data_IF_952959187041
#
_entry.id   IF_952959187041
#
_cell.length_a   1.000
_cell.length_b   1.000
_cell.length_c   1.000
_cell.angle_alpha   90.00
_cell.angle_beta   90.00
_cell.angle_gamma   90.00
#
_symmetry.space_group_name_H-M   'P 1'
#
loop_
_entity.id
_entity.type
_entity.pdbx_description
1 polymer ?
#
# COMPACT_ATOMS: atom_id res chain seq x y z
N UNK A 1 27.82 25.81 -8.27
CA UNK A 1 28.53 24.73 -8.07
C UNK A 1 28.10 24.46 -7.05
N UNK A 2 26.95 23.65 -5.98
CA UNK A 2 27.13 23.19 -4.81
C UNK A 2 27.44 22.26 -4.28
N UNK A 3 27.64 20.99 -5.32
CA UNK A 3 27.40 19.61 -5.54
C UNK A 3 28.52 18.66 -4.43
N UNK A 4 29.75 19.50 -3.58
CA UNK A 4 30.57 18.27 -2.76
C UNK A 4 30.28 18.31 -1.00
N UNK A 5 29.87 19.58 -0.44
CA UNK A 5 29.35 20.15 1.18
C UNK A 5 27.97 19.32 1.20
N UNK A 6 26.95 19.60 0.53
CA UNK A 6 25.54 18.94 0.51
C UNK A 6 25.49 17.21 0.81
N UNK A 7 26.30 17.02 -0.35
CA UNK A 7 27.13 15.27 -0.37
C UNK A 7 27.79 15.35 0.68
N UNK A 8 28.87 15.70 1.59
CA UNK A 8 29.20 15.47 2.43
C UNK A 8 28.14 15.28 3.76
N UNK A 9 27.77 16.28 4.16
CA UNK A 9 26.69 16.61 4.83
C UNK A 9 25.16 15.51 5.20
N UNK A 10 24.66 15.10 4.05
CA UNK A 10 23.92 14.06 3.91
C UNK A 10 24.55 13.03 4.18
N UNK A 11 25.64 13.03 3.95
CA UNK A 11 26.45 11.42 4.11
C UNK A 11 26.52 11.19 5.60
N UNK A 12 26.66 12.29 6.43
CA UNK A 12 26.83 12.22 8.19
C UNK A 12 25.70 12.00 8.72
N UNK A 13 24.41 12.47 8.01
CA UNK A 13 23.46 12.27 8.61
C UNK A 13 22.42 10.76 8.95
N UNK A 14 23.02 10.24 7.88
CA UNK A 14 22.31 8.59 7.68
C UNK A 14 23.36 7.78 8.19
N UNK A 15 24.25 8.04 9.01
CA UNK A 15 25.29 7.73 9.30
C UNK A 15 24.70 7.53 11.17
N UNK A 16 25.02 8.55 11.40
CA UNK A 16 23.81 9.34 12.56
C UNK A 16 22.75 8.20 12.88
N UNK A 17 22.02 8.61 11.63
CA UNK A 17 20.44 7.70 12.36
C UNK A 17 20.93 5.76 12.33
N UNK A 18 21.46 5.85 11.51
CA UNK A 18 22.04 4.29 11.69
C UNK A 18 22.70 3.94 13.05
N UNK A 19 23.06 4.69 13.45
CA UNK A 19 23.70 4.32 15.25
C UNK A 19 22.96 4.43 16.38
N UNK A 20 21.71 5.64 15.79
CA UNK A 20 20.79 6.00 16.69
C UNK A 20 19.98 3.80 16.64
N UNK A 21 19.30 3.86 16.12
CA UNK A 21 18.73 2.68 15.62
C UNK A 21 19.44 1.50 15.82
N UNK A 22 20.78 1.74 16.29
CA UNK A 22 21.34 0.56 16.88
C UNK A 22 21.63 -0.82 15.73
N UNK A 23 21.88 0.05 14.13
CA UNK A 23 22.46 -0.70 13.38
C UNK A 23 23.93 -0.16 12.92
N UNK A 24 24.84 -1.25 13.05
CA UNK A 24 26.36 -1.29 12.90
C UNK A 24 26.09 -0.05 11.44
N UNK A 25 27.91 -0.40 10.83
CA UNK A 25 27.99 0.29 9.72
C UNK A 25 27.28 -0.44 8.53
N UNK A 26 26.19 -0.41 8.17
CA UNK A 26 26.11 -0.75 6.89
C UNK A 26 26.37 -0.62 5.83
N UNK A 27 26.85 -2.30 5.01
CA UNK A 27 27.70 -2.29 4.30
C UNK A 27 26.72 -2.20 2.40
N UNK A 28 27.45 -1.18 1.97
CA UNK A 28 26.27 -0.81 0.81
C UNK A 28 27.33 -0.98 -0.34
N UNK A 29 28.74 -1.76 -0.32
CA UNK A 29 29.34 -2.19 -1.59
C UNK A 29 28.71 -2.41 -2.54
N UNK A 30 27.64 -3.79 -2.17
CA UNK A 30 27.50 -4.33 -2.74
C UNK A 30 26.00 -4.08 -3.57
N UNK A 31 25.13 -3.02 -2.94
CA UNK A 31 23.89 -2.60 -3.22
C UNK A 31 23.99 -1.86 -5.16
N UNK A 32 23.32 -2.39 -5.74
CA UNK A 32 23.28 -2.49 -7.19
C UNK A 32 22.04 -1.68 -7.56
N UNK A 33 22.05 -0.95 -8.78
CA UNK A 33 20.52 -0.11 -9.39
C UNK A 33 19.93 -1.20 -9.34
N UNK A 34 19.64 -2.43 -9.51
CA UNK A 34 18.69 -3.05 -9.83
C UNK A 34 17.58 -3.37 -8.27
N UNK A 35 18.58 -3.40 -7.24
CA UNK A 35 17.96 -2.94 -5.91
C UNK A 35 17.69 -1.96 -5.52
N UNK A 36 17.77 -0.78 -5.74
CA UNK A 36 17.10 0.01 -6.01
C UNK A 36 15.74 0.18 -6.61
N UNK A 37 15.24 -0.39 -7.97
CA UNK A 37 14.97 -0.43 -8.72
C UNK A 37 13.66 -1.43 -8.20
N UNK A 38 13.97 -2.72 -7.61
CA UNK A 38 13.51 -3.46 -7.10
C UNK A 38 12.41 -2.65 -6.26
N UNK A 39 13.20 -2.18 -4.88
CA UNK A 39 12.68 -1.55 -3.81
C UNK A 39 11.46 -0.48 -4.18
N UNK A 40 11.78 0.08 -5.13
CA UNK A 40 10.81 1.40 -5.57
C UNK A 40 9.50 0.72 -6.45
N UNK A 41 9.98 -0.68 -7.10
CA UNK A 41 8.67 -0.87 -7.41
C UNK A 41 7.88 -2.04 -6.35
N UNK A 42 8.31 -2.51 -5.43
CA UNK A 42 7.94 -3.30 -4.03
C UNK A 42 7.33 -2.77 -3.26
N UNK A 43 7.64 -1.48 -2.80
CA UNK A 43 7.73 -0.74 -1.40
C UNK A 43 6.23 0.26 -1.89
N UNK A 44 5.61 -0.58 -2.09
CA UNK A 44 4.36 0.24 -2.51
C UNK A 44 3.42 0.65 -1.05
N UNK A 45 2.99 1.81 -1.70
CA UNK A 45 1.73 2.37 -0.66
C UNK A 45 0.89 2.97 -0.61
N UNK A 46 -0.12 3.50 0.43
CA UNK A 46 -0.99 4.65 0.20
C UNK A 46 -1.70 5.39 1.43
N UNK A 47 -1.77 6.47 0.88
CA UNK A 47 -2.01 7.57 1.90
C UNK A 47 -3.47 8.02 1.67
N UNK A 48 -4.47 8.09 2.61
CA UNK A 48 -5.48 8.98 2.37
C UNK A 48 -6.40 9.45 3.17
N UNK A 49 -6.95 10.83 3.14
CA UNK A 49 -7.53 11.43 3.76
C UNK A 49 -9.16 11.71 3.77
N UNK A 50 -10.04 11.59 4.63
CA UNK A 50 -11.57 11.85 5.01
C UNK A 50 -11.67 13.38 3.77
N UNK A 51 -12.36 13.79 2.40
CA UNK A 51 -12.74 14.85 2.29
C UNK A 51 -13.73 15.31 2.69
N UNK A 52 -14.43 15.43 3.09
CA UNK A 52 -15.79 15.93 4.05
C UNK A 52 -15.50 16.67 4.75
N UNK A 53 -14.54 16.75 5.58
CA UNK A 53 -13.81 17.60 6.99
C UNK A 53 -15.27 17.01 8.01
N UNK A 54 -15.26 15.67 8.17
CA UNK A 54 -16.28 15.59 9.33
C UNK A 54 -16.25 14.49 10.08
N UNK A 55 -14.84 14.31 10.12
CA UNK A 55 -14.18 13.05 11.15
C UNK A 55 -12.73 13.77 11.59
N UNK A 56 -12.89 13.53 13.46
CA UNK A 56 -11.55 13.98 13.32
C UNK A 56 -10.69 12.73 13.50
N UNK A 57 -9.45 13.46 13.92
CA UNK A 57 -7.76 12.45 14.30
C UNK A 57 -8.48 11.52 15.84
N UNK A 58 -8.20 10.42 15.35
CA UNK A 58 -7.78 9.56 17.03
C UNK A 58 -6.71 10.20 17.48
N UNK A 59 -6.82 9.95 18.74
CA UNK A 59 -6.26 10.68 20.50
C UNK A 59 -4.55 9.29 19.56
N UNK A 60 -5.06 8.16 19.39
CA UNK A 60 -4.14 7.28 18.83
C UNK A 60 -4.29 6.84 17.74
N UNK A 61 -3.38 6.44 16.70
CA UNK A 61 -3.27 5.11 15.72
C UNK A 61 -4.50 3.94 15.49
N UNK A 62 -5.49 3.61 15.49
CA UNK A 62 -5.88 2.32 15.49
C UNK A 62 -4.87 1.22 14.32
N UNK A 63 -4.85 0.36 14.53
CA UNK A 63 -4.23 -0.77 13.36
C UNK A 63 -4.69 -2.17 13.04
N UNK A 64 -5.52 -1.64 11.70
CA UNK A 64 -6.35 -2.35 11.54
C UNK A 64 -4.87 -3.82 10.68
N UNK A 65 -5.47 -5.06 10.44
CA UNK A 65 -4.78 -6.25 10.05
C UNK A 65 -5.63 -6.01 8.43
N UNK A 66 -5.21 -5.95 7.44
CA UNK A 66 -5.98 -6.03 5.98
C UNK A 66 -5.68 -7.60 5.75
N UNK A 67 -6.78 -8.14 5.25
CA UNK A 67 -6.78 -9.65 3.95
C UNK A 67 -5.95 -9.82 3.68
N UNK A 68 -4.73 -9.17 3.14
CA UNK A 68 -3.51 -9.43 2.53
C UNK A 68 -2.66 -9.65 3.55
N UNK A 69 -3.06 -9.47 5.00
CA UNK A 69 -1.66 -9.18 6.16
C UNK A 69 -1.27 -8.35 6.20
N UNK A 70 -1.01 -6.69 5.74
CA UNK A 70 -0.65 -5.29 5.75
C UNK A 70 -1.33 -4.66 6.63
N UNK A 71 -0.65 -4.01 7.62
CA UNK A 71 -0.86 -3.36 8.64
C UNK A 71 -1.77 -1.90 7.80
N UNK A 72 -2.99 -1.70 7.79
CA UNK A 72 -3.60 -0.29 7.70
C UNK A 72 -3.27 0.49 9.29
N UNK A 73 -2.89 1.72 9.41
CA UNK A 73 -2.79 2.80 10.11
C UNK A 73 -4.34 3.33 10.22
N UNK A 74 -5.23 3.46 11.39
CA UNK A 74 -6.50 4.43 11.45
C UNK A 74 -6.18 5.49 12.06
N UNK A 75 -6.42 6.93 11.44
CA UNK A 75 -6.26 8.13 12.38
C UNK A 75 -7.35 8.81 12.65
N UNK A 76 -8.46 8.04 12.11
CA UNK A 76 -10.06 8.57 12.96
C UNK A 76 -10.03 9.57 11.25
N UNK A 77 -9.45 10.59 10.52
CA UNK A 77 -9.88 11.26 9.41
C UNK A 77 -8.76 10.84 8.47
N UNK A 78 -7.61 10.26 8.69
CA UNK A 78 -6.97 9.32 7.43
C UNK A 78 -6.35 8.18 7.49
N UNK A 79 -6.03 7.38 6.91
CA UNK A 79 -5.55 5.54 6.49
C UNK A 79 -4.25 5.90 6.21
N UNK A 80 -3.40 4.94 6.34
CA UNK A 80 -2.01 4.71 5.35
C UNK A 80 -1.72 3.20 5.68
N UNK A 81 -1.70 2.84 5.07
CA UNK A 81 -0.94 1.59 4.65
C UNK A 81 0.29 1.31 3.80
N UNK A 82 1.39 -0.12 4.17
CA UNK A 82 2.42 -0.43 3.48
C UNK A 82 2.80 -1.95 3.75
N UNK A 83 3.86 -2.26 3.26
CA UNK A 83 4.20 -3.69 3.54
C UNK A 83 4.96 -3.76 4.50
N UNK A 84 5.92 -2.58 5.18
CA UNK A 84 6.43 -2.65 6.55
C UNK A 84 7.47 -3.66 6.26
N UNK A 85 7.40 -4.54 7.50
CA UNK A 85 8.32 -5.50 7.39
C UNK A 85 7.96 -6.61 6.51
N UNK A 86 7.47 -7.14 5.85
CA UNK A 86 6.90 -7.90 4.91
C UNK A 86 7.63 -8.32 4.07
N UNK A 87 7.79 -6.57 3.60
CA UNK A 87 8.96 -6.78 2.13
C UNK A 87 9.94 -7.52 2.24
N UNK A 88 10.80 -7.51 3.55
CA UNK A 88 11.73 -8.50 3.75
C UNK A 88 11.70 -9.60 4.39
N UNK A 89 10.40 -10.12 4.38
CA UNK A 89 10.73 -11.48 4.84
C UNK A 89 10.69 -11.78 6.36
N UNK A 90 10.66 -10.70 7.09
CA UNK A 90 10.71 -10.45 8.63
C UNK A 90 9.62 -10.21 9.12
N UNK A 91 8.31 -10.72 8.77
CA UNK A 91 6.94 -10.80 8.90
C UNK A 91 6.75 -12.04 10.04
N UNK A 92 6.62 -12.63 11.26
CA UNK A 92 6.93 -13.63 11.57
C UNK A 92 5.94 -14.85 11.57
N UNK A 93 5.83 -15.95 10.98
CA UNK A 93 5.69 -17.17 11.28
C UNK A 93 6.26 -18.47 11.06
N UNK A 94 7.25 -18.58 12.02
CA UNK A 94 8.65 -19.46 12.19
C UNK A 94 8.14 -20.83 11.18
N UNK A 95 8.74 -21.50 10.20
CA UNK A 95 9.67 -22.61 10.09
C UNK A 95 10.53 -22.46 8.72
N UNK A 96 11.45 -23.21 9.16
CA UNK A 96 12.75 -23.20 8.15
C UNK A 96 12.02 -23.94 6.90
N UNK A 97 12.63 -22.89 6.02
CA UNK A 97 12.61 -23.34 4.57
C UNK A 97 13.50 -21.91 3.28
N UNK A 98 14.50 -23.00 3.00
CA UNK A 98 15.59 -22.38 2.21
C UNK A 98 14.83 -21.33 0.92
N UNK A 99 15.69 -20.31 0.49
CA UNK A 99 15.52 -20.03 -0.94
C UNK A 99 14.72 -18.90 -0.98
N UNK A 100 15.23 -17.61 -1.60
CA UNK A 100 15.21 -16.16 -1.72
C UNK A 100 13.61 -16.01 -2.66
N UNK A 101 12.39 -15.59 -2.31
CA UNK A 101 11.63 -14.49 -2.77
C UNK A 101 10.95 -13.28 -1.74
N UNK A 102 11.57 -12.12 -2.46
CA UNK A 102 10.61 -11.27 -1.32
C UNK A 102 9.77 -10.99 -0.49
N UNK A 103 9.55 -11.07 0.70
CA UNK A 103 8.66 -11.46 1.76
C UNK A 103 7.32 -11.21 1.27
N UNK A 104 6.45 -12.50 1.62
CA UNK A 104 4.79 -12.33 1.03
C UNK A 104 4.37 -13.00 1.81
N UNK A 105 3.27 -12.85 2.71
CA UNK A 105 2.36 -13.90 3.91
C UNK A 105 2.42 -14.86 3.10
N UNK A 106 2.86 -16.22 3.16
CA UNK A 106 2.55 -17.45 3.10
C UNK A 106 0.82 -17.80 2.41
N UNK A 107 0.42 -18.00 1.25
CA UNK A 107 -1.14 -18.09 0.63
C UNK A 107 -1.54 -16.75 0.42
N UNK A 108 -1.33 -15.99 0.54
CA UNK A 108 -2.30 -14.58 0.17
C UNK A 108 -1.46 -14.17 -0.73
N UNK A 109 -0.96 -14.47 -2.03
CA UNK A 109 -0.20 -14.17 -3.59
C UNK A 109 0.44 -13.21 -3.02
N UNK A 110 1.02 -12.80 -4.18
CA UNK A 110 2.69 -11.99 -4.46
C UNK A 110 2.39 -10.37 -4.01
N UNK A 111 2.69 -9.83 -3.66
CA UNK A 111 2.90 -8.70 -3.07
C UNK A 111 2.36 -7.57 -3.88
N UNK A 112 2.39 -7.57 -4.85
CA UNK A 112 1.46 -6.63 -6.00
C UNK A 112 0.15 -7.36 -5.68
N UNK A 113 -0.47 -8.27 -5.42
CA UNK A 113 -1.38 -8.64 -5.35
C UNK A 113 -2.58 -8.28 -3.59
N UNK A 114 -1.41 -8.29 -2.86
CA UNK A 114 -1.46 -7.81 -1.62
C UNK A 114 -1.86 -6.43 -1.28
N UNK A 115 -0.83 -5.66 -1.63
CA UNK A 115 -0.40 -4.07 -2.14
C UNK A 115 -2.04 -3.65 -3.18
N UNK A 116 -2.72 -4.35 -4.00
CA UNK A 116 -4.21 -4.18 -4.51
C UNK A 116 -5.03 -4.17 -3.38
N UNK A 117 -5.21 -5.61 -2.81
CA UNK A 117 -6.38 -5.88 -1.73
C UNK A 117 -6.17 -4.71 -0.69
N UNK A 118 -5.22 -4.71 -0.65
CA UNK A 118 -5.30 -3.71 0.76
C UNK A 118 -5.73 -2.11 0.77
N UNK A 119 -5.27 -1.69 -0.63
CA UNK A 119 -5.50 -0.39 -1.25
C UNK A 119 -7.26 -0.77 -1.26
N UNK A 120 -7.87 -1.46 -1.90
CA UNK A 120 -9.44 -1.70 -2.12
C UNK A 120 -9.77 -1.71 -0.71
N UNK A 121 -9.38 -2.58 0.29
CA UNK A 121 -9.49 -2.48 1.54
C UNK A 121 -9.48 -1.18 2.63
N UNK A 122 -8.56 -0.34 2.16
CA UNK A 122 -8.79 1.35 2.48
C UNK A 122 -10.07 1.59 2.07
N UNK A 123 -10.34 1.50 0.88
CA UNK A 123 -11.46 2.24 0.46
C UNK A 123 -12.83 1.55 0.83
N UNK A 124 -13.03 0.48 1.28
CA UNK A 124 -13.93 0.07 1.87
C UNK A 124 -14.47 0.29 3.46
N UNK A 125 -13.14 0.46 3.91
CA UNK A 125 -13.22 0.89 5.37
C UNK A 125 -13.33 2.25 5.74
N UNK A 126 -12.86 3.31 4.79
CA UNK A 126 -13.64 4.16 4.85
C UNK A 126 -14.80 4.61 4.84
N UNK A 127 -15.27 3.75 3.78
CA UNK A 127 -17.06 3.72 3.42
C UNK A 127 -17.23 3.16 4.85
N UNK A 128 -17.11 2.22 5.50
CA UNK A 128 -17.52 1.41 6.84
C UNK A 128 -17.62 2.71 8.30
N UNK A 129 -16.37 2.83 8.09
CA UNK A 129 -16.04 4.80 9.20
C UNK A 129 -17.47 5.43 8.66
N UNK A 130 -18.13 5.48 7.68
CA UNK A 130 -18.57 6.68 7.04
C UNK A 130 -18.19 8.00 6.42
N UNK A 131 -16.84 7.81 5.83
CA UNK A 131 -15.98 9.18 5.53
C UNK A 131 -17.19 9.43 4.39
N UNK A 132 -17.05 10.56 4.08
CA UNK A 132 -18.34 11.43 2.88
C UNK A 132 -17.47 11.39 1.50
N UNK A 133 -16.45 11.04 1.54
CA UNK A 133 -15.28 10.75 0.47
C UNK A 133 -14.06 10.46 0.41
N UNK A 134 -13.04 10.08 -0.20
CA UNK A 134 -11.79 9.80 0.09
C UNK A 134 -11.56 10.53 -1.01
N UNK A 135 -9.64 11.12 -0.47
CA UNK A 135 -8.83 12.01 -1.11
C UNK A 135 -7.84 11.21 -0.94
N UNK A 136 -7.05 10.91 -2.23
CA UNK A 136 -5.42 10.34 -2.07
C UNK A 136 -4.07 11.32 -1.71
N UNK A 137 -3.54 11.29 -0.98
CA UNK A 137 -2.60 12.55 -0.81
C UNK A 137 -1.14 11.88 -1.17
N UNK A 138 -0.77 10.63 -0.89
CA UNK A 138 0.53 9.78 -1.87
C UNK A 138 -0.01 8.26 -1.77
N UNK A 139 1.11 7.88 -3.17
CA UNK A 139 0.87 6.21 -2.60
C UNK A 139 1.46 6.08 -3.86
N UNK A 140 2.26 4.60 -4.06
CA UNK A 140 2.25 4.23 -5.31
C UNK A 140 1.73 3.97 -6.42
N UNK A 141 1.68 4.28 -7.71
CA UNK A 141 0.91 4.60 -8.61
C UNK A 141 -0.33 3.19 -8.94
N UNK A 142 0.41 2.37 -8.57
CA UNK A 142 -0.62 0.72 -8.70
C UNK A 142 -1.69 0.59 -7.34
N UNK A 143 -1.26 1.21 -6.34
CA UNK A 143 -2.54 1.20 -5.32
C UNK A 143 -3.67 2.41 -5.10
N UNK A 144 -2.74 3.72 -5.89
CA UNK A 144 -3.71 4.61 -5.93
C UNK A 144 -4.75 4.70 -7.11
N UNK A 145 -4.31 3.35 -8.43
CA UNK A 145 -4.99 3.09 -9.35
C UNK A 145 -6.09 1.88 -9.02
N UNK A 146 -5.45 1.01 -7.55
CA UNK A 146 -6.58 0.26 -6.88
C UNK A 146 -7.56 0.82 -6.39
N UNK A 147 -7.04 2.14 -5.38
CA UNK A 147 -8.06 2.74 -4.61
C UNK A 147 -8.92 3.31 -5.43
N UNK A 148 -8.79 3.94 -6.47
CA UNK A 148 -9.75 4.59 -7.62
C UNK A 148 -10.45 3.40 -8.26
N UNK A 149 -10.28 2.35 -8.47
CA UNK A 149 -11.11 0.98 -8.99
C UNK A 149 -11.85 0.53 -8.28
N UNK A 150 -11.50 0.18 -6.86
CA UNK A 150 -12.93 0.12 -6.24
C UNK A 150 -13.62 1.28 -5.74
N UNK A 151 -13.54 2.34 -5.65
CA UNK A 151 -13.88 3.45 -5.29
C UNK A 151 -15.37 3.39 -6.03
N UNK A 152 -14.92 3.44 -7.69
CA UNK A 152 -15.73 3.57 -8.26
C UNK A 152 -16.78 2.09 -8.19
N UNK A 153 -16.19 0.94 -8.47
CA UNK A 153 -17.20 -0.09 -7.87
C UNK A 153 -18.03 -0.24 -6.94
N UNK A 154 -18.03 0.24 -5.60
CA UNK A 154 -18.36 1.00 -4.44
C UNK A 154 -19.32 1.54 -4.30
N UNK A 155 -18.65 3.15 -4.90
CA UNK A 155 -19.67 3.99 -5.64
C UNK A 155 -19.17 4.94 -4.21
N UNK A 156 -17.90 5.07 -3.89
CA UNK A 156 -17.09 6.19 -2.90
C UNK A 156 -16.67 7.34 -3.64
N UNK A 157 -16.32 8.83 -3.35
CA UNK A 157 -16.14 9.53 -4.07
C UNK A 157 -14.73 9.70 -3.65
N UNK A 158 -13.79 9.15 -4.64
CA UNK A 158 -12.39 9.37 -4.61
C UNK A 158 -11.71 10.58 -5.47
N UNK A 159 -11.01 11.37 -4.79
CA UNK A 159 -10.60 12.31 -4.98
C UNK A 159 -8.62 11.95 -4.77
N UNK A 160 -7.53 12.61 -5.70
CA UNK A 160 -6.54 12.88 -6.05
C UNK A 160 -5.60 12.32 -7.29
N UNK A 161 -6.48 11.34 -7.27
CA UNK A 161 -6.02 10.84 -8.83
C UNK A 161 -6.99 10.72 -9.68
N UNK A 162 -5.91 10.70 -11.01
CA UNK A 162 -6.57 11.12 -12.38
C UNK A 162 -6.51 9.36 -13.22
N UNK A 163 -6.83 9.46 -13.33
CA UNK A 163 -6.76 7.72 -13.91
C UNK A 163 -6.64 8.00 -15.95
N UNK A 164 -5.69 6.99 -15.82
CA UNK A 164 -5.21 6.74 -17.36
C UNK A 164 -5.98 6.01 -18.23
N UNK A 165 -5.95 5.85 -19.48
CA UNK A 165 -6.67 4.59 -20.16
C UNK A 165 -6.41 3.13 -19.47
N UNK A 166 -4.90 2.98 -19.13
CA UNK A 166 -4.78 1.57 -18.57
C UNK A 166 -5.56 1.33 -17.14
N UNK A 167 -5.89 2.40 -16.69
CA UNK A 167 -7.09 2.50 -14.94
C UNK A 167 -8.30 1.84 -15.15
N UNK A 168 -8.48 2.94 -16.71
CA UNK A 168 -10.00 2.28 -17.01
C UNK A 168 -10.21 1.14 -17.50
N UNK A 169 -9.45 0.44 -18.79
CA UNK A 169 -9.26 -1.14 -18.84
C UNK A 169 -9.31 -1.81 -17.75
N UNK A 170 -8.72 -1.46 -16.92
CA UNK A 170 -8.61 -2.09 -15.69
C UNK A 170 -9.86 -2.45 -14.78
N UNK A 171 -10.20 -1.33 -14.46
CA UNK A 171 -11.98 -0.80 -13.79
C UNK A 171 -12.98 -1.90 -14.65
N UNK A 172 -13.03 -1.94 -16.17
CA UNK A 172 -13.91 -2.08 -16.82
C UNK A 172 -13.83 -3.93 -16.81
N UNK A 173 -12.71 -4.70 -16.63
CA UNK A 173 -12.47 -5.98 -16.75
C UNK A 173 -12.45 -6.63 -15.41
N UNK A 174 -12.71 -5.53 -14.21
CA UNK A 174 -13.16 -6.03 -12.73
C UNK A 174 -14.39 -6.21 -12.43
N UNK A 175 -14.90 -4.96 -13.19
CA UNK A 175 -16.70 -4.66 -12.89
C UNK A 175 -17.45 -5.84 -14.20
N UNK A 176 -17.00 -6.16 -15.21
CA UNK A 176 -17.59 -7.40 -16.01
C UNK A 176 -17.40 -8.57 -15.49
N UNK A 177 -16.29 -9.09 -14.57
CA UNK A 177 -15.93 -10.29 -13.92
C UNK A 177 -17.13 -10.12 -12.63
N UNK A 178 -17.35 -9.18 -11.97
CA UNK A 178 -18.23 -8.98 -11.16
C UNK A 178 -19.69 -9.25 -11.58
N UNK A 179 -20.51 -8.73 -12.39
CA UNK A 179 -21.24 -8.95 -13.35
C UNK A 179 -21.53 -10.13 -13.22
N UNK A 180 -20.96 -11.24 -14.23
CA UNK A 180 -20.72 -12.39 -14.65
C UNK A 180 -20.86 -13.30 -13.07
N UNK A 181 -20.16 -13.23 -12.20
CA UNK A 181 -19.87 -13.23 -10.65
C UNK A 181 -21.63 -13.26 -9.81
N UNK A 182 -22.27 -12.29 -10.37
CA UNK A 182 -23.68 -11.76 -9.94
C UNK A 182 -24.50 -12.64 -10.98
N UNK A 183 -24.87 -12.78 -12.22
CA UNK A 183 -25.08 -13.48 -13.16
C UNK A 183 -25.44 -14.95 -12.70
N UNK A 184 -24.02 -15.56 -12.99
CA UNK A 184 -23.79 -17.06 -12.23
C UNK A 184 -24.78 -17.53 -10.59
N UNK A 185 -24.22 -16.02 -9.90
CA UNK A 185 -25.30 -16.58 -8.51
C UNK A 185 -26.72 -16.57 -8.58
N UNK A 186 -27.16 -15.59 -9.24
CA UNK A 186 -28.58 -15.86 -9.77
C UNK A 186 -29.32 -17.16 -10.39
N UNK A 187 -28.30 -17.76 -10.99
CA UNK A 187 -28.92 -18.49 -11.79
C UNK A 187 -28.73 -19.92 -11.29
N UNK A 188 -27.73 -19.97 -10.17
CA UNK A 188 -28.03 -21.46 -9.15
C UNK A 188 -28.76 -21.38 -8.17
N UNK A 189 -29.84 -20.34 -7.83
CA UNK A 189 -30.86 -20.15 -6.84
C UNK A 189 -32.39 -20.61 -7.94
N UNK A 190 -32.28 -20.91 -8.83
CA UNK A 190 -33.52 -21.28 -9.91
C UNK A 190 -33.60 -23.42 -9.62
#
# INVERSE_FOLDING_TARGET
MPDSEDKIEQTLEWKKTLQRLGLGDVDLTDVRASDILWLAQHWQFLQVVESSGNHESLEQPEKIEAKSGWTILHYGDAMSTSPGKLLFGLGGGGDDDEGGSGGVKPGKGTIIKQAFDSACEIIQLAKQFGWGGVEIIDGHPDMQRAAWVEACRIGVKLDGYTPDVAAEKKRRRIVSETLDQMYQSLRVRR
#
